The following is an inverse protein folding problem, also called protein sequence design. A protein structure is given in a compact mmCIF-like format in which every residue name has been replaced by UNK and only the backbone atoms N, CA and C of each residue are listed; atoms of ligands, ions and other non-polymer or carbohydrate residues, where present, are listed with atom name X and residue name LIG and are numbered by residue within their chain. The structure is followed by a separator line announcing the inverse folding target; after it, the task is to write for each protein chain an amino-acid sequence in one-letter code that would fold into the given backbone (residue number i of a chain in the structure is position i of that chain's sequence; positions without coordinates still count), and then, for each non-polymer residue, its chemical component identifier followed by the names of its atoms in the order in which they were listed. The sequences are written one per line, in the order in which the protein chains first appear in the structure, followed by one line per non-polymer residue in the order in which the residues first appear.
data_IF_309635980551
#
_entry.id   IF_309635980551
#
_cell.length_a   1.000
_cell.length_b   1.000
_cell.length_c   1.000
_cell.angle_alpha   90.00
_cell.angle_beta   90.00
_cell.angle_gamma   90.00
#
_symmetry.space_group_name_H-M   'P 1'
#
loop_
_entity.id
_entity.type
_entity.pdbx_description
1 polymer ?
#
# COMPACT_ATOMS: atom_id res chain seq x y z
N UNK A 1 -9.03 -18.29 16.61
CA UNK A 1 -9.55 -16.76 16.41
C UNK A 1 -10.39 -17.39 14.81
N UNK A 2 -11.81 -16.51 14.78
CA UNK A 2 -12.26 -17.13 14.03
C UNK A 2 -12.17 -15.91 12.29
N UNK A 3 -11.54 -15.79 11.88
CA UNK A 3 -11.00 -14.75 10.48
C UNK A 3 -10.65 -15.59 9.47
N UNK A 4 -10.94 -14.69 8.50
CA UNK A 4 -10.68 -15.42 7.20
C UNK A 4 -9.61 -14.27 6.65
N UNK A 5 -9.06 -15.06 5.98
CA UNK A 5 -7.20 -14.45 5.40
C UNK A 5 -7.72 -14.76 4.18
N UNK A 6 -7.29 -13.66 3.15
CA UNK A 6 -6.85 -13.49 1.81
C UNK A 6 -5.77 -13.28 1.31
N UNK A 7 -4.77 -13.95 0.80
CA UNK A 7 -3.12 -13.52 0.22
C UNK A 7 -2.66 -13.10 -0.64
N UNK A 8 -2.90 -11.92 -1.53
CA UNK A 8 -2.89 -11.28 -1.86
C UNK A 8 -1.30 -10.99 -2.48
N UNK A 9 -1.41 -12.13 -3.69
CA UNK A 9 0.41 -12.15 -4.57
C UNK A 9 0.54 -11.19 -5.45
N UNK A 10 1.59 -10.85 -6.27
CA UNK A 10 1.75 -10.52 -7.47
C UNK A 10 1.46 -11.56 -8.88
N UNK A 11 1.02 -10.42 -9.63
CA UNK A 11 0.43 -11.33 -10.64
C UNK A 11 1.28 -12.24 -11.87
N UNK A 12 2.77 -11.43 -11.97
CA UNK A 12 3.43 -11.71 -12.81
C UNK A 12 4.82 -11.47 -11.93
N UNK A 13 6.05 -11.57 -12.54
CA UNK A 13 7.34 -11.34 -12.03
C UNK A 13 7.22 -9.81 -11.69
N UNK A 14 7.62 -9.07 -10.79
CA UNK A 14 8.01 -7.60 -10.46
C UNK A 14 9.23 -8.06 -9.04
N UNK A 15 10.14 -7.67 -9.68
CA UNK A 15 11.36 -8.14 -8.66
C UNK A 15 11.78 -9.47 -8.02
N UNK A 16 11.62 -8.79 -6.42
CA UNK A 16 11.76 -10.07 -5.61
C UNK A 16 10.46 -10.66 -4.99
N UNK A 17 9.17 -9.55 -5.56
CA UNK A 17 7.63 -9.83 -5.14
C UNK A 17 7.22 -11.71 -5.17
N UNK A 18 6.60 -11.90 -4.08
CA UNK A 18 5.99 -12.95 -4.29
C UNK A 18 4.82 -13.69 -5.42
N UNK A 19 4.76 -14.46 -6.43
CA UNK A 19 3.68 -15.76 -7.32
C UNK A 19 2.67 -16.33 -7.03
N UNK A 20 2.22 -16.71 -7.78
CA UNK A 20 0.70 -17.41 -6.90
C UNK A 20 2.05 -19.29 -6.85
N UNK A 21 2.82 -19.28 -7.90
CA UNK A 21 4.12 -20.23 -8.21
C UNK A 21 4.43 -20.37 -6.05
N UNK A 22 5.21 -19.10 -5.66
CA UNK A 22 5.52 -18.95 -4.95
C UNK A 22 4.63 -19.51 -3.23
N UNK A 23 4.04 -19.03 -3.70
CA UNK A 23 2.47 -19.11 -2.54
C UNK A 23 1.98 -20.75 -2.30
N UNK A 24 2.40 -21.57 -3.47
CA UNK A 24 2.11 -22.88 -3.56
C UNK A 24 3.32 -23.39 -3.22
N UNK A 25 4.29 -23.16 -3.73
CA UNK A 25 5.76 -23.71 -3.29
C UNK A 25 5.98 -23.58 -1.44
N UNK A 26 5.61 -22.45 -0.61
CA UNK A 26 5.75 -22.58 0.60
C UNK A 26 4.45 -23.45 1.80
N UNK A 27 3.03 -23.44 0.77
CA UNK A 27 2.21 -24.30 0.93
C UNK A 27 0.99 -23.08 2.01
N UNK A 28 0.67 -21.82 1.72
CA UNK A 28 0.09 -21.06 1.96
C UNK A 28 -0.99 -21.41 2.02
N UNK A 29 -1.65 -21.63 3.13
CA UNK A 29 -3.14 -22.64 3.30
C UNK A 29 -4.37 -21.46 3.31
N UNK A 30 -4.81 -20.28 2.77
CA UNK A 30 -5.53 -19.30 2.24
C UNK A 30 -5.64 -19.16 0.92
N UNK A 31 -7.06 -18.84 0.78
CA UNK A 31 -7.30 -18.05 -0.78
C UNK A 31 -6.01 -17.05 -0.90
N UNK A 32 -5.45 -18.08 -2.38
CA UNK A 32 -4.36 -17.12 -2.69
C UNK A 32 -5.31 -16.20 -4.14
N UNK A 33 -4.74 -14.88 -3.99
CA UNK A 33 -5.25 -14.06 -5.14
C UNK A 33 -4.18 -13.67 -6.07
N UNK A 34 -4.04 -12.78 -7.01
CA UNK A 34 -3.11 -11.66 -7.64
C UNK A 34 -3.87 -10.53 -7.78
N UNK A 35 -3.07 -9.33 -7.77
CA UNK A 35 -3.24 -8.24 -8.13
C UNK A 35 -3.61 -7.69 -9.59
N UNK A 36 -3.03 -9.08 -10.71
CA UNK A 36 -3.15 -9.00 -12.04
C UNK A 36 -2.38 -7.78 -13.01
N UNK A 37 -0.86 -7.41 -12.32
CA UNK A 37 -0.38 -6.80 -13.01
C UNK A 37 1.09 -6.87 -12.47
N UNK A 38 2.17 -6.39 -13.02
CA UNK A 38 3.84 -6.66 -13.03
C UNK A 38 4.19 -4.86 -11.92
N UNK A 39 3.20 -4.43 -11.33
CA UNK A 39 3.57 -3.59 -11.12
C UNK A 39 3.96 -3.02 -9.55
N UNK A 40 5.48 -2.82 -9.03
CA UNK A 40 5.39 -2.64 -7.60
C UNK A 40 4.39 -2.37 -6.74
N UNK A 41 4.37 -2.82 -5.47
CA UNK A 41 3.20 -2.13 -4.65
C UNK A 41 1.94 -2.19 -5.03
N UNK A 42 0.77 -2.15 -4.60
CA UNK A 42 -0.74 -2.13 -4.89
C UNK A 42 -0.62 -0.71 -5.69
N UNK A 43 -1.13 -0.55 -6.84
CA UNK A 43 -1.58 0.38 -7.97
C UNK A 43 -3.31 0.19 -7.36
N UNK A 44 -4.24 1.26 -6.93
CA UNK A 44 -5.78 0.79 -6.96
C UNK A 44 -6.47 0.96 -8.50
N UNK A 45 -5.15 1.90 -9.12
CA UNK A 45 -6.21 1.69 -10.23
C UNK A 45 -5.51 0.51 -11.45
N UNK A 46 -4.83 -0.14 -11.11
CA UNK A 46 -4.64 -1.55 -11.63
C UNK A 46 -5.04 -2.95 -11.51
N UNK A 47 -5.66 -2.90 -10.50
CA UNK A 47 -6.24 -4.32 -9.39
C UNK A 47 -7.07 -5.01 -10.67
N UNK A 48 -6.78 -5.68 -10.73
CA UNK A 48 -7.75 -6.91 -11.14
C UNK A 48 -8.90 -7.02 -10.61
N UNK A 49 -10.26 -7.67 -11.20
CA UNK A 49 -11.30 -7.39 -10.36
C UNK A 49 -11.57 -8.07 -9.26
N UNK A 50 -11.02 -9.47 -9.38
CA UNK A 50 -10.76 -10.16 -8.06
C UNK A 50 -10.51 -9.63 -6.95
N UNK A 51 -8.89 -8.75 -6.76
CA UNK A 51 -8.13 -7.75 -6.27
C UNK A 51 -9.29 -6.83 -5.67
N UNK A 52 -9.54 -6.00 -6.37
CA UNK A 52 -10.59 -4.95 -6.31
C UNK A 52 -11.66 -4.93 -5.42
N UNK A 53 -12.33 -6.36 -5.70
CA UNK A 53 -13.09 -7.31 -4.75
C UNK A 53 -13.07 -7.30 -3.38
N UNK A 54 -11.80 -7.88 -3.12
CA UNK A 54 -10.80 -8.51 -2.02
C UNK A 54 -10.60 -7.37 -1.14
N UNK A 55 -10.02 -6.52 -1.91
CA UNK A 55 -9.69 -5.06 -1.04
C UNK A 55 -11.12 -4.50 -0.57
N UNK A 56 -11.87 -4.41 -1.02
CA UNK A 56 -13.26 -3.69 -0.69
C UNK A 56 -14.35 -4.11 0.20
N UNK A 57 -13.84 -5.60 0.01
CA UNK A 57 -14.53 -5.96 1.51
C UNK A 57 -14.24 -6.47 2.74
N UNK A 58 -12.88 -6.04 2.59
CA UNK A 58 -11.20 -6.45 3.51
C UNK A 58 -11.98 -5.65 4.86
N UNK A 59 -11.90 -6.16 6.10
CA UNK A 59 -12.67 -5.25 7.25
C UNK A 59 -10.98 -4.51 7.57
N UNK A 60 -10.03 -5.27 7.35
CA UNK A 60 -8.36 -5.24 7.40
C UNK A 60 -7.54 -5.60 5.93
N UNK A 61 -6.56 -4.83 6.15
CA UNK A 61 -5.69 -5.31 5.20
C UNK A 61 -4.36 -4.95 5.80
N UNK A 62 -3.34 -5.78 5.27
CA UNK A 62 -1.93 -5.66 5.72
C UNK A 62 -1.06 -5.67 4.49
N UNK A 63 -0.53 -4.45 4.58
CA UNK A 63 0.09 -4.06 3.06
C UNK A 63 2.07 -4.07 3.66
N UNK A 64 2.14 -5.28 3.17
CA UNK A 64 3.77 -5.64 3.39
C UNK A 64 4.36 -4.61 2.53
N UNK A 65 5.66 -4.44 2.77
CA UNK A 65 6.53 -3.71 1.99
C UNK A 65 6.78 -2.24 1.77
N UNK A 66 7.61 -1.42 1.38
CA UNK A 66 7.31 -0.16 1.42
C UNK A 66 6.95 0.51 -0.39
N UNK A 67 6.81 -0.62 -1.04
CA UNK A 67 5.92 -0.51 -2.12
C UNK A 67 4.18 -0.08 -1.91
N UNK A 68 4.18 -0.91 -1.32
CA UNK A 68 2.14 -0.92 -0.87
C UNK A 68 2.39 0.01 0.15
N UNK A 69 3.11 0.43 0.83
CA UNK A 69 3.19 1.41 1.89
C UNK A 69 3.03 3.21 0.65
N UNK A 70 3.52 2.84 -0.04
CA UNK A 70 4.08 3.88 -1.26
C UNK A 70 2.81 4.46 -1.95
N UNK A 71 2.20 3.05 -2.12
CA UNK A 71 1.03 3.48 -3.46
C UNK A 71 0.05 3.55 -2.93
N UNK A 72 -0.45 2.70 -1.34
CA UNK A 72 -2.11 3.14 -0.80
C UNK A 72 -1.98 3.96 0.07
N UNK A 73 -0.69 4.43 0.54
CA UNK A 73 -0.82 5.48 1.86
C UNK A 73 -2.07 6.44 1.19
N UNK A 74 -3.15 6.88 2.18
CA UNK A 74 -4.17 7.47 1.86
C UNK A 74 -4.86 7.39 1.31
N UNK A 75 -4.95 5.84 0.70
CA UNK A 75 -6.04 5.17 -0.09
C UNK A 75 -7.66 5.17 0.36
N UNK A 76 -7.93 5.24 1.95
CA UNK A 76 -9.04 5.28 2.44
C UNK A 76 -9.46 4.06 2.85
N UNK A 77 -8.49 3.32 2.86
CA UNK A 77 -9.22 2.10 3.50
C UNK A 77 -8.62 1.72 5.15
N UNK A 78 -9.12 1.09 5.83
CA UNK A 78 -8.47 0.50 6.82
C UNK A 78 -7.16 -0.50 6.35
N UNK A 79 -6.50 -0.29 6.33
CA UNK A 79 -4.88 -0.64 6.06
C UNK A 79 -3.83 -0.27 7.19
N UNK A 80 -2.78 -1.26 7.61
CA UNK A 80 -2.09 -1.46 8.27
C UNK A 80 -0.83 -1.71 7.38
N UNK A 81 0.83 -0.95 7.60
CA UNK A 81 1.53 -0.91 6.40
C UNK A 81 2.65 -2.03 7.67
N UNK A 82 3.28 -2.82 7.15
CA UNK A 82 4.31 -3.78 7.62
C UNK A 82 5.74 -3.38 6.48
N UNK A 83 6.34 -2.38 7.34
CA UNK A 83 7.60 -2.62 6.13
C UNK A 83 8.73 -2.60 6.92
N UNK A 84 10.06 -2.29 6.43
CA UNK A 84 11.06 -1.62 6.91
C UNK A 84 12.05 -0.35 6.55
N UNK A 85 12.28 1.03 6.65
CA UNK A 85 12.61 1.89 6.10
C UNK A 85 13.92 1.73 5.51
N UNK A 86 13.94 1.75 3.80
CA UNK A 86 15.10 1.11 2.54
C UNK A 86 15.95 2.45 2.55
N UNK A 87 14.95 3.20 2.42
CA UNK A 87 15.34 4.75 1.54
C UNK A 87 15.49 5.85 2.07
N UNK A 88 15.64 7.19 1.87
CA UNK A 88 15.81 8.33 2.17
C UNK A 88 14.46 8.73 2.24
N UNK A 89 13.52 8.82 1.15
CA UNK A 89 12.70 8.99 0.52
C UNK A 89 11.29 8.77 2.18
N UNK A 90 11.41 7.66 2.65
CA UNK A 90 10.99 7.32 3.65
C UNK A 90 11.30 7.43 5.04
N UNK A 91 12.57 8.03 4.79
CA UNK A 91 13.37 9.03 6.15
C UNK A 91 12.47 9.84 6.19
N UNK A 92 12.64 10.82 5.45
CA UNK A 92 11.82 11.86 5.20
C UNK A 92 10.38 11.90 5.82
N UNK A 93 9.71 11.18 5.00
CA UNK A 93 8.17 10.65 4.81
C UNK A 93 7.76 10.46 6.52
N UNK A 94 8.80 9.38 7.02
CA UNK A 94 8.13 8.65 8.39
C UNK A 94 8.73 9.27 9.65
N UNK A 95 10.07 10.59 9.13
CA UNK A 95 10.52 10.61 10.58
C UNK A 95 11.61 9.62 10.94
N UNK A 96 11.91 8.76 9.84
CA UNK A 96 12.46 7.47 10.94
C UNK A 96 13.96 7.02 10.52
N UNK A 97 14.73 7.14 11.20
CA UNK A 97 16.13 6.63 10.35
C UNK A 97 16.09 5.34 9.74
N UNK A 98 17.03 5.11 8.69
CA UNK A 98 16.84 3.75 7.74
C UNK A 98 16.59 2.73 8.70
N UNK A 99 16.15 1.33 8.10
CA UNK A 99 16.39 0.52 8.66
C UNK A 99 15.52 0.18 10.17
N UNK A 100 14.82 1.08 10.62
CA UNK A 100 13.70 1.25 11.13
C UNK A 100 12.56 -0.19 10.76
N UNK A 101 12.32 -0.66 11.51
CA UNK A 101 11.08 -1.59 11.50
C UNK A 101 9.83 -0.73 11.53
N UNK A 102 8.94 -1.00 11.12
CA UNK A 102 7.35 0.16 10.64
C UNK A 102 6.57 -0.82 10.90
N UNK A 103 5.65 -0.33 11.69
CA UNK A 103 3.99 -1.04 11.96
C UNK A 103 3.16 0.12 11.99
N UNK A 104 2.08 0.66 11.20
CA UNK A 104 1.22 2.48 10.73
C UNK A 104 0.51 1.91 10.49
N UNK A 105 -0.73 2.16 11.40
CA UNK A 105 -2.17 2.34 10.64
C UNK A 105 -2.20 3.21 9.98
N UNK A 106 -3.02 3.01 9.03
CA UNK A 106 -3.10 3.79 8.02
C UNK A 106 -4.08 5.23 9.25
N UNK A 107 -3.78 6.27 8.52
CA UNK A 107 -4.35 7.72 9.60
C UNK A 107 -5.80 7.75 8.84
N UNK A 108 -6.74 7.69 9.92
CA UNK A 108 -8.06 8.55 9.49
C UNK A 108 -7.73 10.17 9.57
N UNK A 109 -7.91 10.14 8.13
CA UNK A 109 -7.48 12.02 7.57
C UNK A 109 -8.47 12.97 8.39
N UNK A 110 -7.65 13.05 9.30
CA UNK A 110 -7.70 14.50 10.10
C UNK A 110 -6.73 14.90 11.06
N UNK A 111 -5.53 16.25 10.49
CA UNK A 111 -5.27 17.29 10.77
C UNK A 111 -3.79 17.31 11.22
N UNK A 112 -3.19 15.94 11.06
CA UNK A 112 -1.75 15.96 11.34
C UNK A 112 -0.46 15.97 10.35
N UNK A 113 -0.64 15.72 8.78
CA UNK A 113 -0.34 15.79 7.64
C UNK A 113 -0.18 17.45 7.25
N UNK A 114 -0.96 18.35 7.71
CA UNK A 114 -1.25 19.84 7.48
C UNK A 114 -0.47 20.49 7.94
N UNK A 115 0.38 19.88 8.92
CA UNK A 115 1.36 20.44 9.56
C UNK A 115 3.04 19.80 9.06
N UNK A 116 3.10 19.47 8.69
CA UNK A 116 3.79 18.81 7.63
C UNK A 116 4.38 18.85 6.64
N UNK A 117 3.59 19.36 5.75
CA UNK A 117 3.80 19.66 4.50
C UNK A 117 4.21 20.97 3.58
N UNK A 118 3.51 21.59 4.92
CA UNK A 118 4.56 23.47 4.68
C UNK A 118 5.83 23.58 4.76
N UNK A 119 6.49 22.04 4.76
CA UNK A 119 8.08 22.15 4.63
C UNK A 119 9.05 21.78 3.46
N UNK A 120 8.38 21.53 1.95
CA UNK A 120 8.62 21.11 1.20
C UNK A 120 8.54 21.06 0.07
N UNK A 121 9.66 22.55 -1.17
CA UNK A 121 9.01 23.06 -1.58
C UNK A 121 9.16 21.99 -2.90
N UNK A 122 8.64 21.53 -4.17
CA UNK A 122 8.40 20.20 -5.31
C UNK A 122 7.54 19.40 -5.32
N UNK A 123 7.11 19.58 -4.90
CA UNK A 123 5.50 17.85 -5.93
C UNK A 123 4.72 18.64 -6.65
N UNK A 124 4.69 18.67 -7.96
CA UNK A 124 3.62 18.98 -8.87
C UNK A 124 2.30 19.28 -8.47
N UNK A 125 1.46 20.56 -8.54
CA UNK A 125 0.14 20.72 -8.46
C UNK A 125 -0.22 20.25 -9.63
N UNK A 126 -1.58 19.85 -9.20
CA UNK A 126 -2.25 18.57 -10.71
C UNK A 126 -3.14 20.22 -10.60
N UNK A 127 -3.01 20.68 -12.08
CA UNK A 127 -3.64 21.68 -12.53
C UNK A 127 -5.24 22.03 -12.75
N UNK A 128 -6.29 20.50 -12.19
CA UNK A 128 -7.45 20.13 -12.89
C UNK A 128 -8.48 20.74 -11.46
N UNK A 129 -8.18 20.93 -10.15
CA UNK A 129 -8.74 20.81 -8.93
C UNK A 129 -9.32 22.42 -9.21
N UNK A 130 -9.22 23.11 -10.18
CA UNK A 130 -9.47 24.53 -10.03
C UNK A 130 -11.01 25.04 -10.89
N UNK A 131 -12.34 24.09 -10.70
CA UNK A 131 -13.43 24.41 -11.63
C UNK A 131 -14.03 23.74 -10.89
N UNK A 132 -14.61 24.12 -9.18
CA UNK A 132 -16.01 24.12 -9.10
C UNK A 132 -16.01 25.36 -7.59
N UNK A 133 -16.06 26.28 -7.48
CA UNK A 133 -16.56 27.46 -7.38
C UNK A 133 -16.74 28.83 -8.08
N UNK A 134 -18.23 28.82 -8.42
CA UNK A 134 -18.69 30.06 -9.10
C UNK A 134 -20.35 29.96 -9.44
#
# INVERSE_FOLDING_TARGET
PDIDITFCVRGAIAQNDATREDAAAVGIPFPVIDNGNRVAGTQLDMLSEEAAAALSGADVILAKGMANAETMLGCGYNVYYAFLVKCQRFVTRFGKPMFTPMLVKERENRSRLGKMLKKSPGICENPLAKQEKQ
#
